data_IF_164755797895
#
_entry.id   IF_164755797895
#
_cell.length_a   1.000
_cell.length_b   1.000
_cell.length_c   1.000
_cell.angle_alpha   90.00
_cell.angle_beta   90.00
_cell.angle_gamma   90.00
#
_symmetry.space_group_name_H-M   'P 1'
#
loop_
_entity.id
_entity.type
_entity.pdbx_description
1 polymer ?
#
# COMPACT_ATOMS: atom_id res chain seq x y z
N UNK A 1 -28.66 -7.61 -16.97
CA UNK A 1 -27.48 -7.13 -15.57
C UNK A 1 -28.64 -5.72 -15.39
N UNK A 2 -28.74 -6.01 -14.14
CA UNK A 2 -29.64 -4.77 -13.60
C UNK A 2 -29.25 -3.18 -13.27
N UNK A 3 -29.77 -2.38 -13.65
CA UNK A 3 -29.40 -1.07 -13.98
C UNK A 3 -29.12 -0.50 -12.60
N UNK A 4 -29.48 -0.85 -11.85
CA UNK A 4 -29.79 -0.22 -10.43
C UNK A 4 -28.22 -0.75 -9.62
N UNK A 5 -27.71 -1.93 -10.14
CA UNK A 5 -26.94 -2.33 -9.72
C UNK A 5 -25.19 -1.80 -10.24
N UNK A 6 -25.11 -1.17 -11.64
CA UNK A 6 -24.31 -0.47 -12.23
C UNK A 6 -23.98 0.91 -11.81
N UNK A 7 -25.64 1.42 -11.62
CA UNK A 7 -25.51 2.61 -10.49
C UNK A 7 -24.87 2.42 -8.99
N UNK A 8 -25.13 1.84 -7.90
CA UNK A 8 -24.58 1.83 -6.94
C UNK A 8 -23.08 1.66 -6.95
N UNK A 9 -22.47 0.99 -7.44
CA UNK A 9 -21.33 0.50 -7.52
C UNK A 9 -20.59 1.65 -8.47
N UNK A 10 -20.71 2.45 -9.26
CA UNK A 10 -20.25 3.81 -9.78
C UNK A 10 -20.40 4.47 -8.66
N UNK A 11 -21.31 4.70 -7.98
CA UNK A 11 -21.63 5.62 -6.61
C UNK A 11 -20.59 5.24 -5.85
N UNK A 12 -20.70 4.00 -4.76
CA UNK A 12 -19.37 3.59 -3.96
C UNK A 12 -17.77 3.70 -4.94
N UNK A 13 -17.67 3.35 -5.49
CA UNK A 13 -16.25 3.94 -6.52
C UNK A 13 -15.90 5.00 -6.87
N UNK A 14 -16.82 6.10 -6.76
CA UNK A 14 -16.17 7.47 -6.98
C UNK A 14 -16.35 8.47 -5.55
N UNK A 15 -17.03 7.70 -4.91
CA UNK A 15 -16.81 8.18 -3.21
C UNK A 15 -15.59 7.56 -2.43
N UNK A 16 -14.62 6.33 -3.17
CA UNK A 16 -14.06 5.18 -2.65
C UNK A 16 -12.82 6.91 -2.61
N UNK A 17 -12.88 7.02 -4.67
CA UNK A 17 -11.67 8.08 -5.15
C UNK A 17 -11.51 8.90 -4.42
N UNK A 18 -12.78 10.11 -4.73
CA UNK A 18 -12.66 11.27 -3.68
C UNK A 18 -12.19 11.14 -2.27
N UNK A 19 -12.64 10.51 -1.54
CA UNK A 19 -11.76 9.68 -0.28
C UNK A 19 -10.45 9.64 0.05
N UNK A 20 -10.10 8.43 -1.32
CA UNK A 20 -8.60 8.58 -2.13
C UNK A 20 -7.39 10.13 -2.21
N UNK A 21 -7.99 10.57 -2.55
CA UNK A 21 -7.51 11.95 -3.43
C UNK A 21 -7.69 12.76 -2.22
N UNK A 22 -8.30 12.44 -0.85
CA UNK A 22 -8.60 13.38 0.22
C UNK A 22 -7.45 13.08 1.18
N UNK A 23 -7.24 11.73 1.02
CA UNK A 23 -5.98 11.09 1.77
C UNK A 23 -4.52 11.48 1.57
N UNK A 24 -4.32 12.12 0.03
CA UNK A 24 -3.40 12.47 -0.33
C UNK A 24 -3.40 13.94 -0.09
N UNK A 25 -4.22 15.23 -0.59
CA UNK A 25 -4.52 15.90 -0.89
C UNK A 25 -4.37 17.25 0.85
N UNK A 26 -4.79 16.34 1.75
CA UNK A 26 -5.37 17.14 3.36
C UNK A 26 -3.72 17.44 3.34
N UNK A 27 -3.75 18.77 3.87
CA UNK A 27 -1.93 19.07 4.20
C UNK A 27 -2.30 19.43 5.81
N UNK A 28 -3.72 19.56 6.04
CA UNK A 28 -3.60 19.78 7.66
C UNK A 28 -3.57 19.40 8.61
N UNK A 29 -3.73 17.74 8.76
CA UNK A 29 -4.01 16.99 10.25
C UNK A 29 -2.98 15.70 9.60
N UNK A 30 -1.91 15.70 10.28
CA UNK A 30 -0.65 15.15 10.41
C UNK A 30 -0.59 13.55 9.53
N UNK A 31 -0.48 13.32 8.61
CA UNK A 31 -0.81 12.66 7.07
C UNK A 31 -1.16 11.31 7.71
N UNK A 32 -0.71 10.46 8.39
CA UNK A 32 -0.98 9.44 8.59
C UNK A 32 -2.88 9.30 9.37
N UNK A 33 -3.00 9.83 10.62
CA UNK A 33 -4.30 10.36 10.87
C UNK A 33 -5.45 10.24 10.01
N UNK A 34 -4.98 11.49 8.97
CA UNK A 34 -5.91 11.66 8.27
C UNK A 34 -6.25 10.34 7.32
N UNK A 35 -5.01 9.86 6.73
CA UNK A 35 -5.04 8.34 5.82
C UNK A 35 -5.84 7.53 6.53
N UNK A 36 -5.81 7.42 7.83
CA UNK A 36 -6.25 5.97 8.81
C UNK A 36 -7.99 6.39 8.75
N UNK A 37 -8.25 7.82 9.05
CA UNK A 37 -9.60 8.02 8.98
C UNK A 37 -10.57 8.21 7.81
N UNK A 38 -9.30 8.45 6.90
CA UNK A 38 -9.75 8.21 5.26
C UNK A 38 -10.48 6.44 4.81
N UNK A 39 -9.08 5.84 5.34
CA UNK A 39 -9.37 4.21 5.21
C UNK A 39 -10.23 3.71 5.52
N UNK A 40 -10.63 4.02 7.41
CA UNK A 40 -11.56 3.93 7.81
C UNK A 40 -13.07 3.99 6.60
N UNK A 41 -13.36 5.36 6.33
CA UNK A 41 -14.48 5.67 5.93
C UNK A 41 -14.75 5.03 4.46
N UNK A 42 -13.80 4.65 3.93
CA UNK A 42 -13.26 3.37 2.39
C UNK A 42 -13.66 2.32 3.09
N UNK A 43 -13.40 1.66 4.29
CA UNK A 43 -14.01 0.40 4.50
C UNK A 43 -15.30 -0.24 4.75
N UNK A 44 -15.40 1.21 6.14
CA UNK A 44 -17.00 1.29 6.04
C UNK A 44 -17.90 1.22 4.77
N UNK A 45 -18.03 1.69 3.57
CA UNK A 45 -18.83 1.60 2.98
C UNK A 45 -18.63 0.95 2.07
N UNK A 46 -17.22 -0.09 2.02
CA UNK A 46 -17.08 -1.21 1.27
C UNK A 46 -17.96 -2.28 2.04
N UNK A 47 -18.19 -2.10 3.41
CA UNK A 47 -18.94 -3.38 3.95
C UNK A 47 -20.28 -2.88 3.34
N UNK A 48 -20.75 -1.71 3.46
CA UNK A 48 -22.16 -1.58 3.21
C UNK A 48 -22.40 -1.48 1.62
N UNK A 49 -21.88 -1.40 0.67
CA UNK A 49 -21.27 -1.86 -0.76
C UNK A 49 -21.66 -3.24 -0.65
N UNK A 50 -21.19 -4.64 0.10
CA UNK A 50 -21.34 -5.69 -0.06
C UNK A 50 -22.33 -5.90 0.53
N UNK A 51 -23.09 -5.50 1.65
CA UNK A 51 -24.42 -5.66 1.96
C UNK A 51 -25.44 -5.61 0.89
N UNK A 52 -25.53 -3.71 0.34
CA UNK A 52 -26.53 -3.45 -0.56
C UNK A 52 -26.55 -4.36 -2.20
N UNK A 53 -25.18 -4.83 -2.07
CA UNK A 53 -25.12 -5.75 -3.57
C UNK A 53 -24.91 -7.14 -3.31
N UNK A 54 -26.33 -7.37 -2.91
CA UNK A 54 -26.80 -9.03 -3.54
C UNK A 54 -26.46 -9.29 -4.92
N UNK A 55 -25.05 -10.03 -5.20
CA UNK A 55 -24.69 -10.39 -6.10
C UNK A 55 -25.01 -11.55 -6.19
N UNK A 56 -25.47 -12.43 -7.76
CA UNK A 56 -25.90 -13.56 -7.49
C UNK A 56 -24.71 -14.16 -7.12
N UNK A 57 -24.78 -15.48 -6.38
CA UNK A 57 -23.63 -16.38 -5.66
C UNK A 57 -22.69 -16.67 -6.50
N UNK A 58 -22.23 -16.39 -7.95
CA UNK A 58 -22.30 -17.07 -8.90
C UNK A 58 -20.54 -17.24 -8.68
N UNK A 59 -19.57 -16.23 -7.97
CA UNK A 59 -18.32 -16.49 -7.61
C UNK A 59 -18.01 -16.13 -6.81
N UNK A 60 -17.16 -16.81 -6.04
CA UNK A 60 -16.06 -17.10 -5.21
C UNK A 60 -14.81 -16.59 -5.25
N UNK A 61 -14.33 -16.17 -4.59
CA UNK A 61 -13.00 -15.40 -4.63
C UNK A 61 -11.58 -15.76 -4.07
N UNK A 62 -11.97 -17.17 -3.40
CA UNK A 62 -11.01 -17.65 -3.30
C UNK A 62 -11.29 -19.38 -3.14
N UNK A 63 -10.66 -20.27 -3.75
CA UNK A 63 -11.17 -21.73 -3.81
C UNK A 63 -10.96 -22.20 -1.96
N UNK A 64 -11.47 -23.68 -1.76
CA UNK A 64 -11.57 -23.99 -0.64
C UNK A 64 -10.24 -24.17 0.30
N UNK A 65 -8.99 -24.11 0.01
CA UNK A 65 -7.85 -24.64 1.06
C UNK A 65 -7.49 -22.75 1.23
N UNK A 66 -7.66 -21.68 0.21
CA UNK A 66 -7.27 -20.92 0.62
C UNK A 66 -8.46 -20.15 2.23
N UNK A 67 -9.46 -20.46 1.57
CA UNK A 67 -10.52 -20.13 2.63
C UNK A 67 -10.36 -20.97 3.80
N UNK A 68 -9.85 -21.82 3.90
CA UNK A 68 -9.46 -22.61 5.27
C UNK A 68 -8.22 -21.89 5.56
N UNK A 69 -7.40 -22.09 5.42
CA UNK A 69 -6.19 -21.27 5.72
C UNK A 69 -6.64 -19.61 5.74
N UNK A 70 -6.99 -19.04 5.32
CA UNK A 70 -7.49 -17.71 5.95
C UNK A 70 -8.52 -18.00 7.27
N UNK A 71 -9.22 -18.51 7.67
CA UNK A 71 -9.74 -18.47 8.50
C UNK A 71 -9.29 -19.25 9.74
N UNK A 72 -7.71 -20.16 9.56
CA UNK A 72 -6.98 -20.13 10.29
C UNK A 72 -6.42 -19.49 10.86
N UNK A 73 -5.82 -18.56 9.76
CA UNK A 73 -4.86 -17.10 10.42
C UNK A 73 -5.91 -15.97 11.05
N UNK A 74 -7.13 -16.25 10.84
CA UNK A 74 -7.84 -15.32 11.98
C UNK A 74 -8.33 -16.03 13.12
N UNK A 75 -8.61 -16.60 13.16
CA UNK A 75 -8.63 -17.76 14.42
C UNK A 75 -7.16 -17.62 15.00
N UNK A 76 -6.07 -17.70 14.67
CA UNK A 76 -5.11 -17.79 15.33
C UNK A 76 -4.94 -16.13 15.37
N UNK A 77 -5.07 -15.39 14.66
CA UNK A 77 -5.38 -13.73 15.33
C UNK A 77 -5.65 -13.62 16.37
N UNK A 78 -6.89 -13.98 16.60
CA UNK A 78 -8.15 -13.47 17.70
C UNK A 78 -8.14 -14.51 18.58
N UNK A 79 -7.29 -15.39 19.21
CA UNK A 79 -6.75 -16.53 20.22
C UNK A 79 -5.60 -15.62 20.71
N UNK A 80 -4.70 -15.16 19.51
CA UNK A 80 -3.26 -14.06 20.01
C UNK A 80 -3.85 -13.39 20.67
N UNK A 81 -4.72 -12.64 20.26
CA UNK A 81 -5.08 -11.22 20.89
C UNK A 81 -6.30 -11.51 22.35
N UNK A 82 -6.31 -12.13 22.48
CA UNK A 82 -7.07 -12.72 23.67
C UNK A 82 -5.79 -12.46 24.79
N UNK A 83 -4.70 -13.23 24.18
CA UNK A 83 -3.67 -13.60 25.39
C UNK A 83 -2.42 -12.10 25.31
N UNK A 84 -2.70 -11.74 24.27
CA UNK A 84 -1.61 -9.98 24.15
C UNK A 84 -2.11 -9.02 25.91
N UNK A 85 -1.22 -8.63 25.85
CA UNK A 85 -0.66 -7.58 26.93
C UNK A 85 -1.77 -6.73 27.13
N UNK A 86 -2.29 -6.00 25.47
CA UNK A 86 -3.17 -5.11 25.62
C UNK A 86 -4.51 -5.60 24.65
N UNK A 87 -5.39 -6.36 24.59
CA UNK A 87 -5.94 -6.98 23.63
C UNK A 87 -7.05 -6.33 23.28
N UNK A 88 -7.00 -5.18 23.52
CA UNK A 88 -7.98 -4.04 22.42
C UNK A 88 -6.88 -3.82 21.45
N UNK A 89 -5.91 -3.71 21.60
CA UNK A 89 -4.76 -3.03 19.97
C UNK A 89 -4.77 -3.88 19.82
N UNK A 90 -4.58 -5.12 19.63
CA UNK A 90 -4.62 -7.16 19.15
C UNK A 90 -5.85 -6.53 18.33
N UNK A 91 -7.00 -6.58 18.68
CA UNK A 91 -8.22 -6.92 18.49
C UNK A 91 -8.04 -5.75 17.09
N UNK A 92 -7.44 -4.88 17.50
CA UNK A 92 -7.76 -3.60 16.36
C UNK A 92 -7.12 -4.13 14.69
N UNK A 93 -5.96 -4.13 15.32
CA UNK A 93 -5.04 -5.18 14.40
C UNK A 93 -5.97 -5.77 13.29
N UNK A 94 -6.50 -6.92 14.01
CA UNK A 94 -7.16 -8.14 13.42
C UNK A 94 -8.39 -7.21 12.43
N UNK A 95 -8.84 -6.42 13.14
CA UNK A 95 -9.97 -5.88 12.40
C UNK A 95 -9.90 -4.93 11.32
N UNK A 96 -8.33 -3.91 11.36
CA UNK A 96 -8.25 -3.58 9.99
C UNK A 96 -7.61 -4.47 8.81
N UNK A 97 -6.97 -5.78 9.64
CA UNK A 97 -6.92 -6.55 8.06
C UNK A 97 -8.11 -7.05 7.39
N UNK A 98 -8.98 -7.50 8.42
CA UNK A 98 -10.79 -7.94 7.73
C UNK A 98 -11.01 -6.92 7.08
N UNK A 99 -10.97 -5.99 7.59
CA UNK A 99 -11.30 -4.52 6.89
C UNK A 99 -10.95 -4.31 5.15
N UNK A 100 -9.44 -4.45 5.18
CA UNK A 100 -8.52 -4.79 4.21
C UNK A 100 -9.21 -5.43 3.13
N UNK A 101 -9.06 -6.91 3.48
CA UNK A 101 -9.35 -7.83 2.76
C UNK A 101 -11.44 -8.02 2.54
N UNK A 102 -11.86 -7.10 2.92
CA UNK A 102 -13.48 -6.67 2.61
C UNK A 102 -13.00 -5.48 1.63
N UNK A 103 -12.41 -4.54 1.77
CA UNK A 103 -12.21 -3.61 0.76
C UNK A 103 -11.43 -4.17 -0.83
N UNK A 104 -10.75 -4.96 -0.22
CA UNK A 104 -10.11 -5.86 -1.33
C UNK A 104 -11.41 -6.64 -2.25
N UNK A 105 -12.11 -7.30 -1.60
CA UNK A 105 -13.19 -8.08 -2.07
C UNK A 105 -14.49 -6.91 -2.45
N UNK A 106 -14.24 -5.49 -2.44
CA UNK A 106 -15.61 -4.69 -3.16
C UNK A 106 -15.25 -4.21 -3.90
N UNK A 107 -13.61 -4.05 -4.36
CA UNK A 107 -13.08 -3.78 -5.60
C UNK A 107 -13.00 -4.84 -6.59
N UNK A 108 -13.02 -6.45 -6.02
CA UNK A 108 -13.07 -7.15 -7.10
C UNK A 108 -14.61 -7.74 -7.53
N UNK A 109 -15.42 -7.07 -6.93
CA UNK A 109 -17.07 -7.59 -7.15
C UNK A 109 -17.12 -6.12 -8.35
N UNK A 110 -16.63 -5.19 -7.53
CA UNK A 110 -17.22 -3.78 -8.57
C UNK A 110 -16.40 -4.01 -9.99
N UNK A 111 -14.92 -4.38 -9.98
CA UNK A 111 -14.88 -4.71 -11.60
C UNK A 111 -15.47 -6.12 -11.86
N UNK A 112 -15.37 -7.29 -11.65
CA UNK A 112 -16.52 -8.21 -12.04
C UNK A 112 -17.70 -7.55 -12.61
N UNK A 113 -18.89 -6.81 -11.76
CA UNK A 113 -19.57 -6.48 -12.42
C UNK A 113 -19.57 -5.32 -13.03
N UNK A 114 -18.93 -4.51 -13.49
CA UNK A 114 -19.00 -3.49 -14.32
C UNK A 114 -18.10 -3.48 -15.32
N UNK A 115 -17.17 -4.38 -15.42
CA UNK A 115 -15.88 -4.83 -17.30
C UNK A 115 -15.42 -3.68 -16.66
N UNK A 116 -14.70 -3.62 -18.21
CA UNK A 116 -13.53 -2.59 -18.24
C UNK A 116 -13.66 -1.29 -18.14
N UNK A 117 -15.21 -0.41 -18.11
CA UNK A 117 -15.30 0.41 -17.35
C UNK A 117 -14.47 0.72 -16.08
N UNK A 118 -14.37 0.19 -15.09
CA UNK A 118 -13.78 0.30 -13.76
C UNK A 118 -12.42 0.07 -13.94
N UNK A 119 -11.39 -0.22 -14.74
CA UNK A 119 -9.81 -0.13 -15.04
C UNK A 119 -9.99 1.05 -15.91
N UNK A 120 -10.75 1.49 -16.53
CA UNK A 120 -10.59 2.88 -17.15
C UNK A 120 -10.39 3.74 -15.85
N UNK A 121 -11.85 3.86 -15.06
CA UNK A 121 -11.93 4.78 -13.95
C UNK A 121 -10.19 4.78 -12.98
N UNK A 122 -10.29 3.92 -12.79
CA UNK A 122 -9.29 3.23 -11.69
C UNK A 122 -7.91 3.71 -12.22
N UNK A 123 -7.49 3.46 -13.38
CA UNK A 123 -6.40 3.82 -14.34
C UNK A 123 -6.53 5.43 -14.64
N UNK A 124 -7.27 6.00 -15.09
CA UNK A 124 -7.67 7.49 -15.05
C UNK A 124 -7.07 8.06 -13.51
N UNK A 125 -8.11 7.50 -12.50
CA UNK A 125 -7.29 8.05 -10.81
C UNK A 125 -5.79 8.05 -10.91
N UNK A 126 -5.41 7.06 -11.19
CA UNK A 126 -4.04 6.72 -11.13
C UNK A 126 -3.22 7.54 -12.11
N UNK A 127 -3.55 8.15 -13.02
CA UNK A 127 -2.77 8.97 -14.10
C UNK A 127 -3.49 10.61 -13.43
N UNK A 128 -4.31 10.63 -12.99
CA UNK A 128 -5.11 11.95 -12.25
C UNK A 128 -4.05 12.44 -11.29
N UNK A 129 -3.99 11.33 -10.30
CA UNK A 129 -3.21 11.63 -8.79
C UNK A 129 -1.75 11.66 -9.09
N UNK A 130 -1.20 11.40 -9.87
CA UNK A 130 0.13 10.60 -10.49
C UNK A 130 0.66 12.43 -10.72
N UNK A 131 -0.24 12.55 -12.19
CA UNK A 131 -0.08 14.22 -12.53
C UNK A 131 -0.35 15.49 -11.89
N UNK A 132 -1.24 15.00 -10.78
CA UNK A 132 -1.31 16.43 -9.69
C UNK A 132 -0.53 16.29 -8.97
N UNK A 133 0.27 15.53 -8.65
CA UNK A 133 1.36 15.30 -7.57
C UNK A 133 2.51 15.84 -8.17
N UNK A 134 3.17 15.27 -9.78
CA UNK A 134 4.15 16.00 -10.50
C UNK A 134 3.53 17.35 -10.48
N UNK A 135 2.44 18.11 -10.53
CA UNK A 135 2.18 19.38 -10.56
C UNK A 135 2.89 20.55 -9.65
N UNK A 136 2.59 19.31 -8.48
CA UNK A 136 2.63 20.08 -6.66
C UNK A 136 4.12 20.34 -6.84
N UNK A 137 5.04 19.02 -7.19
CA UNK A 137 6.21 18.95 -6.93
C UNK A 137 6.81 20.14 -7.74
N UNK A 138 6.51 20.29 -8.92
CA UNK A 138 7.30 21.20 -9.77
C UNK A 138 6.74 22.83 -9.31
N UNK A 139 5.68 23.05 -8.87
CA UNK A 139 5.12 24.06 -7.97
C UNK A 139 5.78 24.80 -6.65
N UNK A 140 6.13 23.02 -6.04
CA UNK A 140 6.97 23.77 -5.07
C UNK A 140 8.42 23.96 -5.45
N UNK A 141 8.88 23.07 -6.10
CA UNK A 141 10.27 23.23 -6.62
C UNK A 141 10.18 24.60 -7.01
N UNK A 142 9.61 24.94 -8.17
CA UNK A 142 9.70 26.85 -8.67
C UNK A 142 9.15 27.23 -7.08
N UNK A 143 8.74 27.40 -6.40
CA UNK A 143 8.58 28.80 -5.43
C UNK A 143 9.86 28.42 -4.35
N UNK A 144 10.52 27.29 -4.60
CA UNK A 144 12.51 27.09 -3.73
C UNK A 144 13.18 27.84 -4.12
N UNK A 145 13.03 27.93 -6.02
CA UNK A 145 14.03 28.01 -6.75
C UNK A 145 13.70 29.82 -6.86
N UNK A 146 12.69 30.18 -6.88
CA UNK A 146 12.28 31.58 -6.29
C UNK A 146 12.47 32.40 -5.61
N UNK A 147 12.61 31.59 -4.21
CA UNK A 147 12.23 31.98 -3.13
C UNK A 147 14.09 32.84 -2.84
N UNK A 148 15.07 31.91 -3.17
CA UNK A 148 16.39 32.77 -3.37
C UNK A 148 16.65 32.17 -1.75
N UNK A 149 16.44 31.69 -1.18
CA UNK A 149 16.44 31.33 0.50
C UNK A 149 17.97 30.86 0.75
N UNK A 150 18.91 30.47 -0.57
CA UNK A 150 20.42 29.98 -0.66
C UNK A 150 20.40 28.49 0.29
N UNK A 151 18.90 28.01 0.94
CA UNK A 151 19.04 26.72 0.71
C UNK A 151 17.46 25.59 0.08
N UNK A 152 17.60 24.74 -0.33
CA UNK A 152 16.58 23.46 -0.79
C UNK A 152 16.99 22.37 -0.61
N UNK A 153 15.61 22.45 0.56
CA UNK A 153 14.89 21.16 0.92
C UNK A 153 14.33 20.45 0.17
N UNK A 154 15.12 19.16 -0.34
CA UNK A 154 14.42 17.90 -1.00
C UNK A 154 12.97 17.61 -0.83
N UNK A 155 13.43 17.84 0.86
CA UNK A 155 12.17 16.57 1.88
C UNK A 155 10.60 17.39 1.57
N UNK A 156 10.74 19.16 1.84
CA UNK A 156 9.54 19.84 1.93
C UNK A 156 9.25 19.43 0.47
N UNK A 157 9.80 19.20 -0.62
CA UNK A 157 9.21 19.18 -1.68
C UNK A 157 7.76 17.33 -2.44
N UNK A 158 8.35 16.43 -0.96
CA UNK A 158 7.28 15.67 -0.88
C UNK A 158 5.96 15.57 0.09
N UNK A 159 5.37 16.91 -0.52
CA UNK A 159 3.57 16.77 0.24
C UNK A 159 3.03 15.94 0.46
N UNK A 160 2.17 15.95 1.47
CA UNK A 160 0.99 15.36 1.57
C UNK A 160 1.09 13.64 2.27
N UNK A 161 2.14 13.44 3.02
CA UNK A 161 3.08 12.34 3.62
C UNK A 161 3.49 12.87 5.00
N UNK A 162 3.63 12.01 5.97
CA UNK A 162 3.80 12.50 7.43
C UNK A 162 5.68 12.02 7.03
N UNK A 163 5.78 10.80 6.28
CA UNK A 163 7.00 10.47 6.32
C UNK A 163 7.60 10.39 4.63
N UNK A 164 8.54 10.49 3.89
CA UNK A 164 8.68 10.15 2.65
C UNK A 164 9.00 9.01 2.04
N UNK A 165 8.78 7.86 3.17
CA UNK A 165 8.74 6.17 3.42
C UNK A 165 7.66 6.09 2.75
N UNK A 166 6.33 7.05 3.19
CA UNK A 166 5.19 6.15 2.93
C UNK A 166 5.06 7.09 1.39
N UNK A 167 5.36 7.93 1.03
CA UNK A 167 5.40 8.39 -0.48
C UNK A 167 5.73 7.30 -1.18
N UNK A 168 7.35 6.59 -1.25
CA UNK A 168 8.03 6.13 -1.54
C UNK A 168 6.75 4.90 -2.06
N UNK A 169 6.15 4.31 -0.79
CA UNK A 169 5.55 2.99 -0.79
C UNK A 169 4.20 3.36 -1.90
N UNK A 170 3.81 4.65 -2.14
CA UNK A 170 2.68 5.00 -2.78
C UNK A 170 3.24 5.16 -4.06
N UNK A 171 4.73 5.58 -4.71
CA UNK A 171 5.43 5.90 -6.07
C UNK A 171 5.28 3.83 -6.32
N UNK A 172 5.77 3.10 -5.17
CA UNK A 172 6.02 1.50 -5.71
C UNK A 172 4.53 0.87 -6.25
N UNK A 173 3.75 1.49 -5.92
CA UNK A 173 2.53 0.79 -6.31
C UNK A 173 1.85 1.73 -7.64
N UNK A 174 2.29 2.94 -8.11
CA UNK A 174 1.44 3.35 -8.99
C UNK A 174 2.87 3.48 -9.96
N UNK A 175 3.83 3.29 -9.84
CA UNK A 175 5.07 3.41 -11.48
C UNK A 175 4.55 2.14 -12.43
N UNK A 176 4.27 1.37 -11.79
CA UNK A 176 3.64 -0.03 -13.11
C UNK A 176 2.57 0.19 -14.00
N UNK A 177 2.08 1.26 -13.22
CA UNK A 177 0.56 1.58 -13.60
C UNK A 177 0.44 2.91 -14.91
N UNK A 178 1.35 3.71 -14.73
CA UNK A 178 1.74 4.35 -16.15
C UNK A 178 2.43 4.20 -16.92
N UNK A 179 3.41 2.72 -17.03
CA UNK A 179 3.52 2.15 -18.09
C UNK A 179 2.08 1.67 -18.81
N UNK A 180 1.26 1.25 -18.48
CA UNK A 180 -0.12 0.84 -18.55
C UNK A 180 -0.56 1.40 -20.48
N UNK A 181 -0.40 2.86 -20.73
CA UNK A 181 -1.13 3.33 -21.55
C UNK A 181 0.13 3.07 -22.82
N UNK A 182 1.82 3.49 -22.46
CA UNK A 182 2.78 2.77 -23.36
C UNK A 182 2.42 1.87 -24.04
N UNK A 183 1.87 0.44 -23.19
CA UNK A 183 2.31 -0.93 -23.53
C UNK A 183 0.87 -1.21 -25.01
N UNK A 184 -0.22 -0.15 -24.36
CA UNK A 184 -2.07 -0.39 -25.62
C UNK A 184 -0.85 0.19 -26.73
N UNK A 185 -1.33 -0.95 -27.89
CA UNK A 185 -1.23 -0.33 -29.39
C UNK A 185 -2.50 0.69 -29.81
N UNK A 186 -3.79 1.03 -29.21
CA UNK A 186 -4.63 1.57 -29.17
C UNK A 186 -4.35 2.87 -28.56
N UNK A 187 -3.28 3.01 -27.76
CA UNK A 187 -2.78 4.63 -27.35
C UNK A 187 -2.01 5.53 -28.24
N UNK A 188 -2.68 6.70 -28.88
CA UNK A 188 -2.68 7.60 -29.39
C UNK A 188 -0.80 8.55 -29.54
N UNK A 189 0.52 8.57 -30.84
CA UNK A 189 1.03 8.96 -30.28
C UNK A 189 1.33 9.91 -29.14
N UNK A 190 0.52 10.96 -28.93
CA UNK A 190 0.78 12.35 -28.41
C UNK A 190 -0.16 11.72 -27.03
N UNK A 191 -0.41 10.83 -26.51
CA UNK A 191 -0.67 10.24 -25.24
C UNK A 191 0.33 9.45 -24.73
N UNK A 192 0.86 8.89 -25.55
CA UNK A 192 2.29 7.91 -24.98
C UNK A 192 3.44 9.05 -24.79
N UNK A 193 3.66 10.39 -25.36
CA UNK A 193 4.05 10.85 -25.07
C UNK A 193 4.47 11.85 -24.05
N UNK A 194 2.73 12.70 -23.34
CA UNK A 194 2.56 12.94 -22.33
C UNK A 194 2.29 12.23 -21.02
N UNK A 195 1.66 10.29 -21.53
CA UNK A 195 2.53 9.49 -20.28
C UNK A 195 3.97 9.11 -19.92
N UNK A 196 4.65 9.06 -21.44
CA UNK A 196 6.16 9.03 -21.08
C UNK A 196 6.57 10.04 -20.13
N UNK A 197 6.61 11.53 -20.38
CA UNK A 197 7.07 12.48 -19.75
C UNK A 197 6.34 12.23 -17.86
N UNK A 198 5.04 12.18 -17.91
CA UNK A 198 4.35 11.63 -16.67
C UNK A 198 5.48 10.53 -16.30
N UNK A 199 5.88 9.76 -16.34
CA UNK A 199 6.63 8.39 -16.04
C UNK A 199 7.61 8.97 -15.69
N UNK A 200 8.51 9.81 -16.64
CA UNK A 200 9.54 10.48 -16.33
C UNK A 200 9.46 11.43 -15.34
N UNK A 201 8.65 12.03 -14.99
CA UNK A 201 8.22 12.92 -13.82
C UNK A 201 7.99 11.89 -12.81
N UNK A 202 7.31 11.53 -12.93
CA UNK A 202 7.04 10.88 -11.58
C UNK A 202 8.51 9.70 -10.89
N UNK A 203 9.32 9.18 -11.83
CA UNK A 203 10.68 8.75 -11.57
C UNK A 203 11.76 9.77 -11.03
N UNK A 204 11.50 11.10 -11.44
CA UNK A 204 12.18 12.03 -11.16
C UNK A 204 11.82 12.11 -9.85
N UNK A 205 10.52 12.44 -9.49
CA UNK A 205 10.18 12.46 -7.54
C UNK A 205 10.29 11.40 -6.74
N UNK A 206 10.36 10.25 -7.33
CA UNK A 206 11.22 8.67 -7.14
C UNK A 206 12.38 8.94 -6.54
N UNK A 207 13.60 9.42 -7.46
CA UNK A 207 14.84 9.70 -7.37
C UNK A 207 14.72 10.79 -6.34
N UNK A 208 14.13 12.02 -6.40
CA UNK A 208 14.54 13.23 -5.04
C UNK A 208 13.79 12.40 -3.73
N UNK A 209 13.33 11.33 -3.85
CA UNK A 209 12.50 11.04 -2.40
C UNK A 209 13.66 9.90 -1.70
N UNK A 210 14.74 9.80 -2.42
CA UNK A 210 15.42 8.83 -2.09
C UNK A 210 15.12 7.62 -1.40
N UNK A 211 13.86 6.93 -1.41
CA UNK A 211 13.37 5.96 -1.09
C UNK A 211 14.10 4.71 -1.44
N UNK A 212 14.87 3.98 -0.60
CA UNK A 212 15.48 2.72 -0.76
C UNK A 212 14.29 1.80 -1.26
N UNK A 213 13.58 1.60 0.03
CA UNK A 213 12.28 0.91 -0.65
C UNK A 213 12.00 0.62 -1.64
N UNK A 214 11.78 1.86 -2.53
CA UNK A 214 11.02 1.92 -3.67
C UNK A 214 12.19 1.50 -4.84
N UNK A 215 13.66 1.75 -4.99
CA UNK A 215 14.21 0.95 -5.64
C UNK A 215 14.81 -0.50 -5.53
N UNK A 216 14.62 -0.95 -4.22
CA UNK A 216 14.23 -2.29 -4.23
C UNK A 216 13.34 -2.77 -4.63
N UNK A 217 11.72 -2.47 -4.58
CA UNK A 217 11.01 -2.77 -4.89
C UNK A 217 10.83 -3.24 -6.44
N UNK A 218 10.78 -1.68 -6.96
CA UNK A 218 10.84 -1.31 -8.59
C UNK A 218 12.10 -2.69 -9.21
N UNK A 219 13.17 -2.90 -8.29
CA UNK A 219 14.09 -3.89 -8.74
C UNK A 219 14.23 -5.10 -8.88
N UNK A 220 13.15 -5.55 -7.90
CA UNK A 220 12.38 -6.78 -7.63
C UNK A 220 11.25 -7.49 -8.68
N UNK A 221 10.45 -6.08 -9.01
CA UNK A 221 9.52 -5.87 -9.96
C UNK A 221 10.23 -6.45 -11.23
N UNK A 222 11.09 -5.75 -11.55
CA UNK A 222 11.90 -5.77 -12.81
C UNK A 222 12.93 -7.63 -13.03
N UNK A 223 12.90 -7.75 -12.06
CA UNK A 223 13.91 -8.66 -12.13
C UNK A 223 12.56 -9.93 -12.33
N UNK A 224 11.50 -9.92 -11.33
CA UNK A 224 10.35 -11.04 -11.57
C UNK A 224 9.50 -10.76 -13.28
N UNK A 225 9.43 -9.63 -13.64
CA UNK A 225 8.59 -9.05 -14.81
C UNK A 225 9.84 -9.53 -16.16
N UNK A 226 11.04 -9.75 -16.07
CA UNK A 226 11.77 -10.32 -17.25
C UNK A 226 12.01 -11.85 -17.46
N UNK A 227 11.87 -12.22 -16.11
CA UNK A 227 11.60 -13.69 -16.53
C UNK A 227 9.53 -14.16 -16.94
N UNK A 228 9.01 -13.17 -16.78
CA UNK A 228 7.69 -13.33 -17.64
C UNK A 228 7.91 -13.39 -18.99
N UNK A 229 8.87 -13.10 -20.15
CA UNK A 229 8.35 -13.36 -21.33
C UNK A 229 8.25 -11.91 -22.39
N UNK A 230 8.08 -11.58 -23.59
CA UNK A 230 7.66 -10.39 -24.24
C UNK A 230 6.90 -9.50 -23.27
N UNK A 231 5.86 -9.31 -22.85
CA UNK A 231 5.50 -8.43 -22.30
C UNK A 231 5.74 -7.85 -20.92
N UNK A 232 5.91 -8.69 -20.38
CA UNK A 232 7.28 -8.25 -18.94
C UNK A 232 9.12 -7.61 -19.52
N UNK A 233 9.34 -8.14 -20.95
CA UNK A 233 10.79 -7.31 -21.21
C UNK A 233 10.14 -5.82 -21.84
N UNK A 234 8.81 -5.53 -22.94
CA UNK A 234 8.22 -4.42 -23.24
C UNK A 234 8.26 -3.41 -21.81
N UNK A 235 7.49 -4.15 -20.95
CA UNK A 235 7.22 -3.30 -19.57
C UNK A 235 8.26 -2.47 -19.37
N UNK A 236 9.58 -3.16 -19.24
CA UNK A 236 10.67 -2.67 -18.45
C UNK A 236 11.08 -2.43 -19.83
N UNK A 237 11.59 -2.09 -21.13
CA UNK A 237 11.84 -0.77 -21.76
C UNK A 237 11.04 -0.24 -21.96
N UNK A 238 10.27 0.19 -21.36
CA UNK A 238 8.99 1.36 -20.98
C UNK A 238 9.89 2.71 -19.58
N UNK A 239 10.25 1.26 -18.82
CA UNK A 239 10.65 1.92 -17.32
C UNK A 239 12.27 2.56 -17.41
N UNK A 240 12.70 1.82 -17.88
CA UNK A 240 14.57 2.38 -17.84
C UNK A 240 14.68 3.39 -18.91
N UNK A 241 14.27 3.70 -20.12
CA UNK A 241 14.06 4.99 -20.77
C UNK A 241 13.71 5.99 -19.64
N UNK A 242 12.81 5.82 -18.97
CA UNK A 242 12.02 6.73 -18.02
C UNK A 242 12.90 7.11 -16.88
N UNK A 243 13.59 5.71 -16.11
CA UNK A 243 14.40 6.12 -14.97
C UNK A 243 15.58 6.77 -15.24
N UNK A 244 16.18 6.76 -16.49
CA UNK A 244 17.37 7.30 -17.11
C UNK A 244 16.90 8.90 -17.27
N UNK A 245 15.86 9.15 -18.21
CA UNK A 245 15.52 10.61 -18.18
C UNK A 245 14.58 11.37 -16.72
N UNK A 246 14.38 10.75 -15.30
CA UNK A 246 14.08 11.11 -14.26
C UNK A 246 15.55 11.45 -13.52
N UNK A 247 16.30 10.38 -13.79
CA UNK A 247 18.00 10.76 -13.24
C UNK A 247 18.51 11.83 -14.19
N UNK A 248 18.36 12.27 -14.93
CA UNK A 248 19.16 13.22 -16.07
C UNK A 248 18.62 14.67 -15.33
N UNK A 249 17.06 14.51 -15.58
CA UNK A 249 16.17 15.43 -14.51
C UNK A 249 16.76 16.25 -13.36
N UNK A 250 16.41 15.03 -12.12
CA UNK A 250 17.40 15.26 -11.08
C UNK A 250 18.64 16.38 -11.04
N UNK A 251 19.68 15.82 -11.69
CA UNK A 251 21.00 15.73 -11.64
C UNK A 251 21.20 17.67 -12.89
N UNK A 252 19.51 17.92 -13.49
CA UNK A 252 19.44 18.87 -14.11
C UNK A 252 19.24 20.08 -13.46
N UNK A 253 17.74 19.50 -12.55
CA UNK A 253 17.60 20.70 -11.48
C UNK A 253 18.19 21.12 -9.95
N UNK A 254 19.13 19.82 -9.35
CA UNK A 254 19.58 19.63 -8.04
C UNK A 254 20.72 19.80 -8.17
N UNK A 255 21.69 19.42 -9.19
CA UNK A 255 22.88 19.84 -9.12
C UNK A 255 23.63 21.11 -9.91
N UNK A 256 22.77 20.98 -11.08
CA UNK A 256 23.40 21.96 -12.53
C UNK A 256 22.72 23.45 -11.72
N UNK A 257 21.19 23.38 -11.42
CA UNK A 257 20.48 24.64 -11.96
C UNK A 257 20.83 25.02 -10.46
N UNK A 258 20.53 24.25 -9.39
CA UNK A 258 20.86 24.45 -8.28
C UNK A 258 22.16 24.95 -7.58
N UNK A 259 23.41 24.63 -8.60
CA UNK A 259 24.52 25.20 -8.67
C UNK A 259 24.70 26.31 -8.65
N UNK A 260 24.56 26.44 -10.14
CA UNK A 260 24.49 27.91 -10.62
C UNK A 260 24.17 28.56 -10.35
N UNK A 261 22.46 28.67 -9.32
CA UNK A 261 22.28 29.82 -8.49
C UNK A 261 22.80 29.72 -7.45
N UNK A 262 24.08 29.35 -7.12
CA UNK A 262 24.50 29.34 -5.73
C UNK A 262 24.06 28.52 -4.04
N UNK A 263 22.76 27.99 -4.67
CA UNK A 263 22.05 27.33 -3.61
C UNK A 263 22.65 26.14 -2.78
N UNK A 264 22.38 25.52 -1.34
CA UNK A 264 22.67 24.94 -0.92
C UNK A 264 22.07 23.60 -1.07
N UNK A 265 22.14 22.25 -1.37
CA UNK A 265 21.21 20.88 -0.85
C UNK A 265 20.77 20.52 -0.05
N UNK A 266 19.71 20.43 1.04
CA UNK A 266 19.80 20.00 2.27
C UNK A 266 18.83 18.72 1.97
N UNK A 267 18.95 17.20 2.59
CA UNK A 267 18.29 16.51 2.49
C UNK A 267 19.11 15.82 0.99
N UNK A 268 19.97 15.91 0.73
CA UNK A 268 19.73 15.20 -0.93
C UNK A 268 19.88 13.95 -0.78
N UNK A 269 19.51 13.18 -2.27
CA UNK A 269 19.33 11.99 -2.25
C UNK A 269 20.35 11.03 -2.06
N UNK A 270 21.45 11.70 -2.93
CA UNK A 270 22.79 11.07 -2.85
C UNK A 270 23.25 10.69 -0.77
N UNK A 271 23.18 11.43 -0.18
CA UNK A 271 23.43 11.63 1.11
C UNK A 271 22.64 10.17 1.75
N UNK A 272 21.42 10.23 1.48
CA UNK A 272 20.18 9.10 1.50
C UNK A 272 20.98 7.86 0.70
N UNK A 273 21.82 7.59 -0.16
CA UNK A 273 22.18 6.24 -0.75
C UNK A 273 23.48 5.59 -0.27
N UNK A 274 24.22 6.92 0.24
CA UNK A 274 25.58 6.68 0.79
C UNK A 274 25.42 6.56 2.24
N UNK A 275 24.70 6.90 3.43
CA UNK A 275 24.56 6.48 4.50
C UNK A 275 23.94 5.35 5.29
N UNK A 276 24.91 4.84 5.78
CA UNK A 276 24.61 3.13 6.27
C UNK A 276 23.90 3.12 7.33
N UNK A 277 23.76 3.79 8.04
CA UNK A 277 22.47 3.37 9.05
C UNK A 277 21.24 3.19 8.99
N UNK A 278 20.79 1.94 8.79
CA UNK A 278 19.84 1.29 8.82
C UNK A 278 19.44 0.79 10.37
N UNK A 279 18.93 1.76 11.05
CA UNK A 279 18.55 1.46 12.53
C UNK A 279 17.74 -0.05 12.63
N UNK A 280 17.75 -0.71 11.57
CA UNK A 280 17.20 -2.08 11.42
C UNK A 280 17.89 -3.14 12.36
N UNK A 281 18.67 -3.05 12.31
CA UNK A 281 19.71 -4.49 13.55
C UNK A 281 19.00 -4.38 14.88
N UNK A 282 18.74 -3.54 15.72
CA UNK A 282 18.15 -3.33 16.96
C UNK A 282 16.40 -4.10 16.83
N UNK A 283 15.71 -3.48 15.55
CA UNK A 283 14.53 -3.90 15.59
C UNK A 283 14.47 -5.44 14.83
N UNK A 284 15.29 -5.64 14.22
CA UNK A 284 14.97 -7.13 13.98
C UNK A 284 15.81 -7.89 15.26
N UNK A 285 16.34 -7.70 15.60
CA UNK A 285 16.62 -8.18 17.22
C UNK A 285 15.49 -8.50 18.20
N UNK A 286 14.92 -7.28 17.95
CA UNK A 286 13.48 -7.59 19.02
C UNK A 286 12.38 -8.36 18.15
N UNK A 287 12.61 -8.07 17.02
CA UNK A 287 11.24 -9.28 16.46
C UNK A 287 11.62 -10.34 16.43
N UNK A 288 13.12 -11.19 16.65
CA UNK A 288 13.75 -12.11 16.10
C UNK A 288 13.47 -12.75 18.39
N UNK A 289 13.58 -11.82 19.38
CA UNK A 289 13.41 -12.33 20.48
C UNK A 289 12.14 -12.23 20.97
N UNK A 290 11.47 -11.54 20.51
CA UNK A 290 9.64 -11.93 20.76
C UNK A 290 9.18 -13.07 19.97
N UNK A 291 10.10 -14.06 18.67
CA UNK A 291 9.72 -14.60 18.02
C UNK A 291 9.80 -16.05 18.70
N UNK A 292 10.96 -16.11 19.45
CA UNK A 292 12.11 -17.01 20.28
C UNK A 292 11.10 -17.02 21.43
N UNK A 293 10.56 -16.03 21.81
CA UNK A 293 9.56 -16.32 23.71
C UNK A 293 8.72 -17.01 23.01
N UNK A 294 7.83 -16.34 22.23
CA UNK A 294 6.53 -16.48 21.88
C UNK A 294 6.17 -17.23 20.36
N UNK A 295 6.51 -18.56 20.01
CA UNK A 295 6.84 -18.67 18.39
C UNK A 295 5.66 -18.99 18.26
N UNK A 296 4.47 -19.45 18.95
CA UNK A 296 3.32 -20.31 18.48
C UNK A 296 2.39 -19.12 17.68
N UNK A 297 2.13 -18.23 19.22
CA UNK A 297 0.73 -17.88 18.66
C UNK A 297 1.49 -15.76 18.77
N UNK A 298 2.73 -15.56 18.97
CA UNK A 298 3.24 -14.53 18.85
C UNK A 298 3.04 -13.79 20.27
N UNK A 299 3.47 -12.11 20.46
CA UNK A 299 2.67 -11.37 21.46
C UNK A 299 1.42 -10.65 21.39
N UNK A 300 0.94 -10.98 20.46
CA UNK A 300 -0.21 -10.33 19.71
C UNK A 300 -0.14 -9.33 18.54
N UNK A 301 -1.29 -9.64 17.86
CA UNK A 301 -1.10 -8.09 17.01
C UNK A 301 -0.70 -6.86 17.05
N UNK A 302 0.05 -6.19 16.50
CA UNK A 302 0.51 -4.41 17.10
C UNK A 302 1.16 -4.62 18.34
N UNK A 303 1.32 -5.75 18.73
CA UNK A 303 2.49 -5.74 20.07
C UNK A 303 4.28 -5.35 19.87
N UNK A 304 4.30 -5.52 18.49
CA UNK A 304 5.75 -4.83 18.45
C UNK A 304 5.96 -3.33 19.11
N UNK A 305 4.92 -2.79 18.66
CA UNK A 305 4.64 -1.21 19.41
C UNK A 305 4.11 -0.97 20.66
N UNK A 306 3.89 -2.09 21.37
CA UNK A 306 3.71 -2.03 22.77
C UNK A 306 5.49 -2.44 23.56
N UNK A 307 6.31 -3.13 22.85
CA UNK A 307 7.51 -3.27 23.48
C UNK A 307 8.27 -1.99 22.89
N UNK A 308 8.75 -0.56 24.26
CA UNK A 308 9.49 0.42 23.58
C UNK A 308 10.89 -0.02 23.03
N UNK A 309 11.13 0.98 21.64
CA UNK A 309 12.48 1.07 21.49
C UNK A 309 12.38 2.59 20.78
N UNK A 310 13.87 3.29 20.65
CA UNK A 310 13.81 4.64 20.05
C UNK A 310 13.75 4.68 18.65
N UNK A 311 13.45 3.49 17.84
CA UNK A 311 13.89 3.78 16.48
C UNK A 311 12.30 3.59 15.85
N UNK A 312 11.30 3.07 15.98
CA UNK A 312 10.36 2.82 15.09
C UNK A 312 8.95 1.17 16.20
N UNK A 313 7.67 1.49 15.61
CA UNK A 313 6.92 0.97 16.54
C UNK A 313 6.47 -0.63 15.12
N UNK A 314 7.40 -0.73 14.63
CA UNK A 314 7.66 -2.34 13.89
C UNK A 314 8.87 -2.57 12.96
N UNK A 315 8.90 -3.43 12.97
CA UNK A 315 10.35 -3.99 12.02
C UNK A 315 10.64 -4.04 11.01
N UNK A 316 9.92 -2.84 10.19
CA UNK A 316 10.03 -2.44 8.81
C UNK A 316 10.38 -4.09 7.87
N UNK A 317 9.51 -5.07 8.37
CA UNK A 317 9.92 -6.42 7.66
C UNK A 317 9.10 -7.14 7.88
N UNK A 318 7.93 -7.46 6.79
CA UNK A 318 6.72 -8.48 7.03
C UNK A 318 6.52 -9.44 7.09
N UNK A 319 7.46 -9.83 7.27
CA UNK A 319 7.59 -11.47 7.74
C UNK A 319 8.17 -11.27 9.11
N UNK A 320 8.98 -10.52 9.54
CA UNK A 320 9.58 -10.54 10.84
C UNK A 320 8.36 -10.21 11.82
N UNK A 321 8.13 -9.39 11.42
CA UNK A 321 6.42 -8.62 11.80
C UNK A 321 5.21 -9.57 12.26
N UNK A 322 4.84 -9.97 11.14
CA UNK A 322 4.17 -11.31 11.30
C UNK A 322 4.34 -12.22 11.93
N UNK A 323 5.84 -12.59 12.05
CA UNK A 323 5.81 -13.81 12.55
C UNK A 323 6.23 -13.23 14.40
N UNK A 324 6.59 -12.08 15.02
CA UNK A 324 6.71 -11.81 16.31
C UNK A 324 4.96 -11.54 16.67
N UNK A 325 4.17 -11.00 15.82
CA UNK A 325 2.73 -10.81 16.56
C UNK A 325 2.00 -11.56 16.69
N UNK A 326 2.06 -12.65 15.44
CA UNK A 326 1.04 -13.70 15.05
C UNK A 326 1.40 -14.96 15.02
N UNK A 327 2.75 -15.18 15.33
CA UNK A 327 3.40 -16.34 15.28
C UNK A 327 3.78 -17.09 14.16
N UNK A 328 4.78 -17.72 14.15
CA UNK A 328 5.19 -18.81 13.08
C UNK A 328 4.41 -19.54 12.35
N UNK A 329 3.40 -20.22 12.57
CA UNK A 329 2.27 -21.06 11.95
C UNK A 329 1.65 -19.85 11.11
N UNK A 330 1.40 -19.28 11.43
CA UNK A 330 0.39 -18.00 10.87
C UNK A 330 1.29 -17.47 9.98
N UNK A 331 2.09 -16.74 9.83
CA UNK A 331 3.53 -16.42 9.16
C UNK A 331 3.77 -17.32 7.82
N UNK A 332 4.19 -18.86 8.18
CA UNK A 332 3.79 -19.66 6.77
C UNK A 332 2.77 -19.81 6.18
N UNK A 333 1.49 -19.56 7.14
CA UNK A 333 -0.21 -20.24 6.10
C UNK A 333 -0.28 -18.90 5.02
N UNK A 334 0.01 -17.55 5.85
CA UNK A 334 0.14 -16.48 4.98
C UNK A 334 1.47 -16.15 4.01
N UNK A 335 2.56 -16.46 4.09
CA UNK A 335 3.51 -16.72 2.87
C UNK A 335 3.13 -17.99 2.09
N UNK A 336 2.61 -19.11 2.54
CA UNK A 336 1.71 -19.93 1.59
C UNK A 336 0.91 -19.46 0.79
N UNK A 337 -0.31 -18.92 1.12
CA UNK A 337 -0.81 -18.05 0.67
C UNK A 337 -0.86 -17.26 -0.08
N UNK A 338 0.14 -16.41 -0.39
CA UNK A 338 0.78 -15.22 -1.05
C UNK A 338 1.32 -16.27 -2.06
N UNK A 339 2.46 -17.14 -2.07
CA UNK A 339 3.32 -17.90 -2.66
C UNK A 339 2.19 -18.29 -3.89
N UNK A 340 1.13 -18.79 -3.33
CA UNK A 340 0.19 -19.75 -4.53
C UNK A 340 -0.23 -18.29 -5.28
N UNK A 341 -0.60 -17.01 -4.70
CA UNK A 341 -1.18 -16.55 -5.57
C UNK A 341 -0.23 -15.91 -6.20
N UNK A 342 0.90 -15.98 -5.92
CA UNK A 342 1.97 -15.24 -6.78
C UNK A 342 1.98 -15.75 -7.78
N UNK A 343 2.36 -17.48 -7.82
CA UNK A 343 2.77 -17.84 -8.31
C UNK A 343 1.53 -18.20 -9.51
N UNK A 344 0.27 -18.58 -9.32
CA UNK A 344 -0.92 -18.48 -10.33
C UNK A 344 -0.64 -17.31 -11.40
N UNK A 345 -0.53 -15.94 -10.87
CA UNK A 345 -0.62 -14.95 -11.61
C UNK A 345 0.71 -14.99 -12.21
N UNK A 346 1.84 -15.66 -11.59
CA UNK A 346 3.05 -15.78 -13.01
C UNK A 346 2.68 -16.73 -13.94
N UNK A 347 1.89 -17.77 -13.46
CA UNK A 347 1.94 -18.53 -14.75
C UNK A 347 0.97 -18.14 -16.04
N UNK A 348 -0.05 -17.65 -14.78
CA UNK A 348 -0.65 -17.06 -16.17
C UNK A 348 -0.36 -15.54 -17.22
N UNK A 349 0.50 -15.37 -16.47
CA UNK A 349 1.01 -14.15 -17.27
C UNK A 349 1.88 -14.39 -18.24
N UNK A 350 2.89 -15.86 -17.89
CA UNK A 350 3.64 -16.30 -18.87
C UNK A 350 2.74 -16.64 -19.79
N UNK A 351 2.32 -17.69 -19.29
CA UNK A 351 1.10 -18.28 -20.44
C UNK A 351 0.51 -17.69 -21.73
N UNK A 352 0.52 -16.22 -21.31
CA UNK A 352 -0.11 -14.70 -22.22
C UNK A 352 0.92 -13.67 -23.10
N UNK A 353 2.10 -14.48 -22.52
CA UNK A 353 3.15 -13.44 -22.78
C UNK A 353 2.79 -12.88 -23.62
N UNK A 354 2.51 -13.15 -24.73
CA UNK A 354 2.56 -12.07 -26.22
C UNK A 354 1.37 -11.56 -26.42
N UNK A 355 0.02 -11.71 -25.56
CA UNK A 355 -1.28 -10.95 -25.79
C UNK A 355 -0.71 -9.54 -25.43
N UNK A 356 -1.74 -9.11 -26.91
CA UNK A 356 -1.88 -7.44 -26.55
C UNK A 356 -3.05 -7.25 -26.08
N UNK A 357 -4.00 -8.08 -25.35
CA UNK A 357 -5.45 -7.69 -24.48
C UNK A 357 -4.94 -7.07 -23.44
N UNK A 358 -5.40 -5.87 -23.36
CA UNK A 358 -5.54 -4.63 -22.31
C UNK A 358 -5.78 -5.43 -20.77
N UNK A 359 -6.61 -6.44 -20.72
CA UNK A 359 -6.53 -7.09 -19.08
C UNK A 359 -5.47 -7.63 -19.33
N UNK A 360 -4.83 -8.28 -19.90
CA UNK A 360 -3.29 -8.95 -19.76
C UNK A 360 -2.29 -7.99 -19.68
N UNK A 361 -2.22 -6.93 -20.18
CA UNK A 361 -0.93 -6.22 -19.72
C UNK A 361 -1.83 -5.01 -18.22
N UNK A 362 -2.90 -4.99 -18.40
CA UNK A 362 -2.80 -4.72 -16.57
C UNK A 362 -2.58 -5.14 -15.88
N UNK A 363 -2.94 -6.96 -15.82
CA UNK A 363 -2.39 -8.04 -14.68
C UNK A 363 -1.03 -7.83 -14.49
N UNK A 364 -0.53 -7.44 -15.56
CA UNK A 364 1.28 -7.23 -15.92
C UNK A 364 1.29 -6.42 -15.03
N UNK A 365 1.29 -5.00 -15.03
CA UNK A 365 1.43 -3.79 -14.63
C UNK A 365 0.84 -4.42 -12.79
N UNK A 366 -0.44 -4.98 -12.68
CA UNK A 366 -0.76 -4.85 -10.85
C UNK A 366 -0.13 -5.86 -10.50
N UNK A 367 0.71 -7.23 -11.46
CA UNK A 367 1.41 -7.84 -10.70
C UNK A 367 3.03 -7.16 -10.57
N UNK A 368 3.30 -6.30 -11.29
CA UNK A 368 4.47 -5.66 -11.16
C UNK A 368 4.32 -4.86 -9.73
N UNK A 369 3.35 -4.05 -9.69
CA UNK A 369 3.02 -3.21 -8.69
C UNK A 369 2.51 -4.00 -7.02
N UNK A 370 2.53 -5.59 -7.23
CA UNK A 370 2.36 -6.51 -6.03
C UNK A 370 3.75 -6.87 -5.67
N UNK A 371 4.82 -7.28 -6.49
CA UNK A 371 5.94 -7.75 -6.27
C UNK A 371 6.80 -6.52 -5.98
N UNK A 372 6.29 -5.17 -6.60
CA UNK A 372 7.29 -3.81 -6.46
C UNK A 372 6.82 -3.30 -4.56
N UNK A 373 5.76 -3.86 -3.71
CA UNK A 373 5.29 -3.65 -2.53
C UNK A 373 5.48 -4.74 -2.05
N UNK A 374 5.60 -6.00 -2.07
CA UNK A 374 5.88 -7.38 -1.29
C UNK A 374 7.31 -6.97 -0.95
N UNK A 375 8.28 -6.78 -2.16
CA UNK A 375 9.69 -6.27 -1.71
C UNK A 375 10.03 -5.29 -1.33
N UNK A 376 9.24 -4.35 -1.28
CA UNK A 376 9.28 -3.18 -0.71
C UNK A 376 9.31 -3.44 0.87
N UNK A 377 8.14 -4.03 1.30
CA UNK A 377 7.80 -4.56 2.77
C UNK A 377 8.85 -5.43 3.48
N UNK A 378 9.74 -6.01 2.69
CA UNK A 378 10.90 -6.33 3.20
C UNK A 378 11.71 -5.62 4.28
N UNK A 379 11.84 -4.09 3.66
CA UNK A 379 12.43 -2.94 4.40
C UNK A 379 11.84 -1.69 4.64
N UNK A 380 10.55 -1.79 4.77
CA UNK A 380 9.93 -0.89 4.85
C UNK A 380 7.94 -1.11 5.34
N UNK A 381 7.38 -0.48 5.86
CA UNK A 381 6.75 -0.87 7.05
C UNK A 381 5.04 -0.39 5.66
N UNK A 382 5.49 -1.12 4.59
CA UNK A 382 4.09 -1.46 3.48
C UNK A 382 2.98 -1.95 4.11
N UNK A 383 3.04 -2.86 5.26
CA UNK A 383 1.66 -4.04 5.25
C UNK A 383 1.13 -2.99 6.68
N UNK A 384 1.33 -1.63 7.04
CA UNK A 384 1.18 -1.45 8.24
C UNK A 384 0.45 -0.03 8.25
N UNK A 385 0.88 0.99 6.85
CA UNK A 385 0.86 2.56 6.52
C UNK A 385 -0.92 2.56 6.05
N UNK A 386 -1.57 3.48 6.80
CA UNK A 386 -3.06 3.34 6.43
C UNK A 386 -3.56 3.28 4.75
N UNK A 387 -2.72 4.16 3.87
CA UNK A 387 -2.39 4.50 3.06
C UNK A 387 -1.81 3.06 1.91
N UNK A 388 -1.31 2.97 2.16
CA UNK A 388 -0.66 1.18 1.59
C UNK A 388 -1.39 0.37 1.88
N UNK A 389 -1.62 -0.05 2.89
CA UNK A 389 -2.59 -0.91 2.74
C UNK A 389 -4.33 -0.80 1.92
N UNK A 390 -4.99 0.48 1.80
CA UNK A 390 -5.52 0.92 1.27
C UNK A 390 -5.07 0.24 -0.39
N UNK A 391 -3.86 0.93 -0.90
CA UNK A 391 -3.53 0.75 -2.20
C UNK A 391 -3.39 -0.76 -2.53
N UNK A 392 -2.94 -1.67 -1.05
CA UNK A 392 -2.63 -3.05 -1.28
C UNK A 392 -4.30 -3.78 -1.94
N UNK A 393 -5.21 -3.28 -1.15
CA UNK A 393 -6.20 -4.15 -0.86
C UNK A 393 -6.95 -3.22 -2.62
N UNK A 394 -6.99 -2.33 -3.42
CA UNK A 394 -6.96 -1.98 -4.30
C UNK A 394 -6.40 -2.81 -5.64
N UNK A 395 -4.94 -3.04 -5.47
CA UNK A 395 -4.21 -3.87 -6.63
C UNK A 395 -4.94 -5.21 -6.00
N UNK A 396 -4.87 -6.06 -4.76
CA UNK A 396 -5.17 -6.91 -4.84
C UNK A 396 -6.69 -7.63 -5.29
N UNK A 397 -6.98 -6.94 -4.89
CA UNK A 397 -8.88 -6.84 -5.71
C UNK A 397 -9.22 -6.66 -6.65
N UNK A 398 -8.23 -5.75 -7.31
CA UNK A 398 -8.28 -5.90 -9.02
C UNK A 398 -7.38 -7.08 -9.50
N UNK A 399 -6.84 -7.81 -9.21
CA UNK A 399 -5.79 -8.80 -9.54
C UNK A 399 -6.74 -9.87 -9.50
N UNK A 400 -7.42 -10.26 -8.45
CA UNK A 400 -8.32 -11.36 -8.26
C UNK A 400 -9.86 -10.96 -8.78
N UNK A 401 -9.80 -10.07 -9.41
CA UNK A 401 -10.83 -10.01 -10.36
C UNK A 401 -10.76 -10.29 -12.02
N UNK A 402 -9.38 -9.95 -12.21
CA UNK A 402 -8.99 -10.03 -13.63
C UNK A 402 -8.43 -11.57 -13.55
N UNK A 403 -8.25 -12.25 -12.67
CA UNK A 403 -7.46 -13.33 -12.82
C UNK A 403 -8.67 -14.50 -13.07
N UNK A 404 -8.35 -15.55 -13.77
CA UNK A 404 -9.22 -16.19 -14.57
C UNK A 404 -8.93 -17.86 -13.81
N UNK A 405 -9.98 -18.32 -13.33
CA UNK A 405 -9.90 -19.47 -12.42
C UNK A 405 -9.47 -20.86 -13.57
N UNK A 406 -8.27 -22.02 -13.19
CA UNK A 406 -8.56 -22.66 -13.47
C UNK A 406 -9.35 -24.19 -13.11
N UNK A 407 -9.43 -23.66 -11.74
CA UNK A 407 -10.35 -25.24 -11.03
C UNK A 407 -11.50 -24.21 -10.39
N UNK A 408 -12.71 -24.72 -10.89
CA UNK A 408 -14.20 -24.07 -10.20
C UNK A 408 -13.67 -23.50 -8.49
N UNK A 409 -14.11 -22.47 -9.68
CA UNK A 409 -14.23 -21.57 -7.42
C UNK A 409 -15.44 -22.07 -6.59
N UNK A 410 -15.14 -21.98 -5.49
CA UNK A 410 -15.61 -22.71 -4.58
C UNK A 410 -16.70 -22.06 -3.93
N UNK A 411 -17.94 -23.45 -4.60
CA UNK A 411 -19.02 -23.07 -4.71
C UNK A 411 -19.43 -22.16 -3.38
N UNK A 412 -20.52 -20.80 -3.81
CA UNK A 412 -21.24 -20.00 -2.68
C UNK A 412 -22.03 -20.65 -1.66
N UNK A 413 -21.80 -20.18 -0.17
CA UNK A 413 -22.55 -20.91 0.66
C UNK A 413 -23.12 -19.59 1.47
N UNK A 414 -24.18 -19.63 1.63
CA UNK A 414 -24.65 -18.84 2.04
C UNK A 414 -24.46 -17.86 3.47
N UNK A 415 -24.23 -19.46 4.36
CA UNK A 415 -23.46 -19.56 6.12
C UNK A 415 -22.09 -18.56 6.11
N UNK A 416 -21.17 -18.68 5.06
CA UNK A 416 -20.08 -18.43 5.13
C UNK A 416 -19.80 -17.12 4.55
N UNK A 417 -20.93 -16.83 3.84
CA UNK A 417 -20.50 -15.10 3.48
C UNK A 417 -21.37 -14.51 4.26
N UNK A 418 -22.36 -15.03 5.27
CA UNK A 418 -23.07 -14.06 6.56
C UNK A 418 -22.34 -13.79 7.42
N UNK A 419 -21.26 -15.02 7.87
CA UNK A 419 -20.25 -15.14 8.94
C UNK A 419 -19.06 -13.88 8.26
N UNK A 420 -18.84 -14.19 7.09
CA UNK A 420 -17.89 -12.89 6.64
C UNK A 420 -18.33 -11.27 7.13
N UNK A 421 -19.68 -11.37 6.39
CA UNK A 421 -20.18 -10.23 6.61
C UNK A 421 -20.20 -9.80 8.40
N UNK A 422 -20.44 -10.32 9.36
CA UNK A 422 -20.51 -10.45 9.95
C UNK A 422 -19.25 -10.03 10.91
N UNK A 423 -18.16 -10.64 10.34
CA UNK A 423 -17.13 -10.49 10.84
C UNK A 423 -16.42 -8.68 10.51
N UNK A 424 -16.37 -8.63 8.89
CA UNK A 424 -16.42 -7.20 7.93
C UNK A 424 -16.91 -6.14 8.95
N UNK A 425 -18.02 -6.24 9.55
CA UNK A 425 -19.34 -5.21 10.05
C UNK A 425 -18.42 -4.88 11.85
N UNK A 426 -18.62 -6.48 12.14
CA UNK A 426 -17.92 -6.16 13.61
C UNK A 426 -16.17 -5.55 13.84
N UNK A 427 -15.49 -5.84 12.99
CA UNK A 427 -14.26 -5.34 12.35
C UNK A 427 -14.67 -3.89 12.26
N UNK A 428 -15.28 -3.34 11.21
CA UNK A 428 -15.19 -1.90 11.21
C UNK A 428 -15.66 -1.51 12.61
N UNK A 429 -17.00 -2.00 13.07
CA UNK A 429 -17.11 -1.09 14.10
C UNK A 429 -16.48 -1.16 15.32
N UNK A 430 -15.76 -2.35 15.04
CA UNK A 430 -14.24 -2.09 16.50
C UNK A 430 -13.91 -0.49 16.04
N UNK A 431 -13.30 -0.70 14.75
CA UNK A 431 -12.10 0.54 14.44
C UNK A 431 -13.18 1.63 14.25
N UNK A 432 -14.17 2.11 13.99
CA UNK A 432 -15.35 2.91 14.77
C UNK A 432 -14.91 3.71 15.40
N UNK A 433 -15.32 2.55 16.83
CA UNK A 433 -15.29 2.50 18.22
C UNK A 433 -13.74 3.04 18.91
N UNK A 434 -12.52 2.70 18.35
CA UNK A 434 -11.31 3.04 18.55
C UNK A 434 -11.22 4.65 18.06
N UNK A 435 -11.33 5.16 16.88
CA UNK A 435 -11.51 6.09 15.85
C UNK A 435 -12.69 7.45 17.48
N UNK A 436 -13.54 6.88 17.23
CA UNK A 436 -14.25 7.88 18.98
C UNK A 436 -13.84 8.00 19.96
N UNK A 437 -13.08 6.30 20.04
CA UNK A 437 -12.46 6.75 21.66
C UNK A 437 -11.28 7.27 21.95
N UNK A 438 -10.41 7.24 20.38
CA UNK A 438 -8.67 7.92 20.10
C UNK A 438 -9.00 9.01 20.12
N UNK A 439 -9.59 9.73 18.81
CA UNK A 439 -9.54 11.08 18.04
C UNK A 439 -9.54 12.04 18.61
N UNK A 440 -10.35 12.21 19.87
CA UNK A 440 -10.34 13.48 20.80
C UNK A 440 -9.11 13.75 21.42
N UNK A 441 -8.19 12.86 21.72
CA UNK A 441 -7.18 12.76 22.77
C UNK A 441 -5.98 12.54 21.93
N UNK A 442 -5.79 12.22 20.84
CA UNK A 442 -4.50 12.43 19.60
C UNK A 442 -3.45 13.77 20.31
N UNK A 443 -3.97 14.78 20.81
CA UNK A 443 -2.96 16.01 21.03
C UNK A 443 -2.19 15.52 22.30
N UNK A 444 -3.28 14.81 23.31
CA UNK A 444 -2.94 14.53 24.34
C UNK A 444 -1.77 13.34 24.80
N UNK A 445 -2.36 12.44 23.74
CA UNK A 445 -0.89 11.30 23.46
C UNK A 445 0.26 11.41 22.56
N UNK A 446 0.04 12.58 22.11
CA UNK A 446 1.23 13.32 21.22
C UNK A 446 1.96 13.70 22.04
N UNK A 447 1.40 14.75 22.85
CA UNK A 447 2.45 15.32 23.90
C UNK A 447 2.97 14.00 24.95
N UNK A 448 1.65 13.76 25.58
CA UNK A 448 2.55 12.10 26.52
C UNK A 448 3.50 11.71 26.05
N UNK A 449 3.55 11.41 25.09
CA UNK A 449 4.63 10.21 24.18
C UNK A 449 6.01 11.18 24.39
N UNK A 450 5.89 12.25 23.85
CA UNK A 450 6.96 13.28 23.73
C UNK A 450 7.28 13.45 25.43
N UNK A 451 6.43 14.12 25.64
CA UNK A 451 7.82 13.84 27.67
C UNK A 451 7.92 12.65 28.10
N UNK A 452 7.65 11.44 27.64
CA UNK A 452 7.87 10.09 28.39
C UNK A 452 9.13 9.44 27.66
N UNK A 453 9.23 9.73 26.15
CA UNK A 453 10.16 9.14 25.68
C UNK A 453 10.60 9.64 24.71
N UNK A 454 10.34 11.19 24.47
CA UNK A 454 10.95 11.89 23.36
C UNK A 454 11.23 11.89 21.84
N UNK A 455 11.66 11.71 21.67
CA UNK A 455 12.45 11.76 19.81
C UNK A 455 11.23 11.61 18.81
N UNK A 456 11.18 11.15 18.21
CA UNK A 456 10.46 11.09 17.16
C UNK A 456 9.32 10.21 17.18
N UNK A 457 8.14 10.48 16.53
CA UNK A 457 6.61 9.86 16.29
C UNK A 457 7.29 8.86 15.47
N UNK A 458 6.74 7.11 16.16
CA UNK A 458 6.48 6.55 15.46
C UNK A 458 5.60 5.66 15.02
N UNK A 459 5.12 6.09 13.63
CA UNK A 459 3.62 5.70 12.97
C UNK A 459 3.57 4.27 13.06
N UNK A 460 1.86 3.85 13.33
CA UNK A 460 1.46 2.58 13.41
C UNK A 460 -0.04 2.87 13.28
N UNK A 461 -0.90 2.59 14.13
CA UNK A 461 -2.50 2.74 14.08
C UNK A 461 -2.62 4.40 13.83
N UNK A 462 -2.07 4.97 14.22
CA UNK A 462 -2.21 6.39 14.83
C UNK A 462 -0.44 7.09 14.42
N UNK A 463 -0.44 8.70 13.79
CA UNK A 463 0.97 9.25 13.86
C UNK A 463 1.52 8.29 14.93
N UNK A 464 1.43 8.98 16.00
CA UNK A 464 2.01 8.08 17.41
C UNK A 464 1.54 6.59 17.61
N UNK A 465 2.01 5.71 17.32
CA UNK A 465 1.64 4.13 17.13
C UNK A 465 2.77 3.28 18.12
N UNK A 466 3.46 3.61 18.83
CA UNK A 466 3.71 2.69 20.50
C UNK A 466 2.13 3.23 21.46
N UNK A 467 1.93 1.85 21.69
CA UNK A 467 1.24 1.30 22.84
C UNK A 467 1.72 1.55 24.08
N UNK A 468 2.68 0.62 24.17
CA UNK A 468 3.37 0.63 25.17
C UNK A 468 3.12 1.80 26.44
N UNK A 469 2.90 1.42 27.91
CA UNK A 469 2.71 1.60 29.05
C UNK A 469 3.77 2.09 30.08
N UNK A 470 4.57 2.98 30.20
CA UNK A 470 5.38 3.51 30.92
C UNK A 470 4.84 2.61 32.52
N UNK A 471 5.68 1.70 33.17
CA UNK A 471 5.44 1.38 34.51
C UNK A 471 5.90 2.55 35.04
N UNK A 472 4.82 3.25 35.49
CA UNK A 472 4.64 4.13 37.01
C UNK A 472 6.18 4.43 37.83
#
# INVERSE_FOLDING_TARGET
>A
MNAAWTGRTKIWLVFTLLIAAVMIFGHGLGGNTLQRLGQLAVTSTAVVFLLCCRMPYAFGLVDRPARLACGLVLLAGIVSSLYAHQPLWALTEVALIAACCCCAEAFAHSRRANGASVDQLLLLFVVFICAFKSFDFLTLAFRSFAAGTGILDTGGLLSGFSNKRFYGQFQTFTLPFLALPLLLSTTKRSAQAWTFSLLSLWWLIAVTGGTRGTWLGMGGATCVLFICGHSGRRWITWQLPAVVVGVMLYWLLFSVLAGYLGMEMSNAASERLTTTLSDRGPLWQQAWDMIREHPWLGFGPMHFADIHNPIAAHPHQAILQWASEWGVPSTLLVMGLVGRGLWATLTLIRERATSGDPTDLLRLCLFASLIGALTQSMVDGVIVMPYSQFWLSLVVGWLMALHVWKREPAKPNAFIRWSWMGISSAAVLLLVYVAIRDVPHLDERDKLYQQQYGGHYQPRFWVQGVIAIKPE
#
